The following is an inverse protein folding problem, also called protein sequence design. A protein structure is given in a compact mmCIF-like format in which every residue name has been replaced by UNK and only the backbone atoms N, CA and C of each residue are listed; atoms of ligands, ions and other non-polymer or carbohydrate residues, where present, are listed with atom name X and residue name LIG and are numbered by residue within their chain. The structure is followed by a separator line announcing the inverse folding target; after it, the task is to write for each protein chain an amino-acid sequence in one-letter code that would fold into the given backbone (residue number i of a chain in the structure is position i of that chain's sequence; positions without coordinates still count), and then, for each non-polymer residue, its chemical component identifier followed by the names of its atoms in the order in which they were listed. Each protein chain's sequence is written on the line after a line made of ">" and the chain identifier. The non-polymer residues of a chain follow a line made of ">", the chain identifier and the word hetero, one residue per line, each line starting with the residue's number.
data_IF_794032956691
#
_entry.id   IF_794032956691
#
_cell.length_a   1.000
_cell.length_b   1.000
_cell.length_c   1.000
_cell.angle_alpha   90.00
_cell.angle_beta   90.00
_cell.angle_gamma   90.00
#
_symmetry.space_group_name_H-M   'P 1'
#
loop_
_entity.id
_entity.type
_entity.pdbx_description
1 polymer ?
#
# COMPACT_ATOMS: atom_id res chain seq x y z
N UNK A 1 25.00 5.79 -10.49
CA UNK A 1 23.78 6.57 -10.25
C UNK A 1 22.40 6.06 -9.79
N UNK A 2 22.24 5.24 -11.70
CA UNK A 2 20.82 4.96 -11.05
C UNK A 2 20.67 3.95 -10.39
N UNK A 3 21.30 3.28 -10.00
CA UNK A 3 21.32 2.57 -8.79
C UNK A 3 20.90 3.28 -7.10
N UNK A 4 21.50 4.09 -7.10
CA UNK A 4 21.33 4.84 -6.06
C UNK A 4 19.82 5.64 -5.82
N UNK A 5 19.52 5.95 -7.51
CA UNK A 5 18.48 6.52 -7.13
C UNK A 5 17.32 5.82 -7.47
N UNK A 6 17.56 4.84 -7.86
CA UNK A 6 17.01 3.56 -7.59
C UNK A 6 16.40 3.21 -6.00
N UNK A 7 17.22 2.69 -5.57
CA UNK A 7 17.69 2.38 -4.10
C UNK A 7 16.73 3.45 -3.20
N UNK A 8 16.74 4.36 -3.32
CA UNK A 8 16.39 5.82 -2.83
C UNK A 8 14.60 5.34 -2.81
N UNK A 9 14.49 5.46 -4.38
CA UNK A 9 13.17 5.70 -4.60
C UNK A 9 12.46 4.16 -4.23
N UNK A 10 13.06 3.22 -3.89
CA UNK A 10 12.23 1.87 -3.21
C UNK A 10 12.47 2.27 -1.97
N UNK A 11 13.11 2.82 -1.35
CA UNK A 11 12.74 2.84 0.02
C UNK A 11 11.60 4.06 0.23
N UNK A 12 11.51 5.26 -0.07
CA UNK A 12 10.91 6.16 0.20
C UNK A 12 9.07 5.50 -0.42
N UNK A 13 8.46 4.79 -1.39
CA UNK A 13 7.83 4.31 -2.16
C UNK A 13 7.28 3.46 -0.50
N UNK A 14 8.28 2.12 -0.29
CA UNK A 14 8.02 1.20 0.63
C UNK A 14 7.65 2.07 2.12
N UNK A 15 8.20 2.81 2.48
CA UNK A 15 8.05 3.70 4.08
C UNK A 15 6.55 3.86 4.40
N UNK A 16 6.06 4.46 3.45
CA UNK A 16 4.62 4.53 3.44
C UNK A 16 3.95 2.61 3.79
N UNK A 17 4.19 2.39 3.22
CA UNK A 17 3.13 0.54 3.31
C UNK A 17 3.84 0.20 4.44
N UNK A 18 4.89 0.34 4.73
CA UNK A 18 5.79 -0.01 6.06
C UNK A 18 4.92 0.66 7.53
N UNK A 19 4.68 1.73 7.40
CA UNK A 19 4.53 2.71 8.54
C UNK A 19 2.91 2.33 8.79
N UNK A 20 2.08 2.53 7.17
CA UNK A 20 0.48 1.75 7.62
C UNK A 20 0.51 0.59 7.95
N UNK A 21 1.36 -0.62 8.16
CA UNK A 21 1.16 -1.85 8.75
C UNK A 21 1.49 -1.51 9.91
N UNK A 22 2.30 -1.07 10.52
CA UNK A 22 2.90 -0.66 11.43
C UNK A 22 1.57 0.04 12.30
N UNK A 23 0.86 0.99 11.99
CA UNK A 23 0.11 1.48 12.62
C UNK A 23 -1.33 0.61 13.01
N UNK A 24 -1.79 -0.18 11.61
CA UNK A 24 -2.65 -1.36 11.69
C UNK A 24 -2.17 -2.18 12.85
N UNK A 25 -1.13 -2.81 13.13
CA UNK A 25 -0.67 -3.38 14.59
C UNK A 25 -1.13 -2.51 15.58
N UNK A 26 -1.02 -1.57 15.81
CA UNK A 26 -1.42 -0.77 16.92
C UNK A 26 -2.41 -0.35 16.92
N UNK A 27 -3.52 -0.21 16.26
CA UNK A 27 -4.87 0.35 16.21
C UNK A 27 -5.80 -0.93 15.36
N UNK A 28 -5.38 -1.78 15.68
CA UNK A 28 -5.93 -3.22 14.98
C UNK A 28 -7.63 -3.01 15.25
N UNK A 29 -8.24 -3.00 16.02
CA UNK A 29 -9.58 -3.30 16.64
C UNK A 29 -10.49 -2.04 15.65
N UNK A 30 -9.68 -0.82 15.69
CA UNK A 30 -10.20 0.14 14.89
C UNK A 30 -10.23 0.14 13.78
N UNK A 31 -9.28 -0.43 13.18
CA UNK A 31 -9.35 -0.53 11.56
C UNK A 31 -10.08 -2.03 11.29
N UNK A 32 -10.39 -2.93 12.21
CA UNK A 32 -11.43 -3.33 11.73
C UNK A 32 -12.92 -2.89 11.85
N UNK A 33 -13.11 -2.12 12.71
CA UNK A 33 -14.61 -1.09 13.10
C UNK A 33 -14.59 -0.44 11.68
N UNK A 34 -13.66 -0.14 11.32
CA UNK A 34 -13.76 0.86 9.79
C UNK A 34 -13.77 0.06 8.50
N UNK A 35 -12.96 -1.42 8.48
CA UNK A 35 -12.98 -2.36 7.52
C UNK A 35 -14.62 -2.61 7.22
N UNK A 36 -14.96 -3.02 8.72
CA UNK A 36 -16.76 -3.86 8.29
C UNK A 36 -17.60 -2.32 8.18
N UNK A 37 -16.95 -1.47 8.25
CA UNK A 37 -17.87 0.10 7.49
C UNK A 37 -18.66 -0.30 6.66
N UNK A 38 -16.83 -0.77 5.79
CA UNK A 38 -17.07 -0.99 3.99
C UNK A 38 -17.56 -1.96 3.45
N UNK A 39 -18.41 -3.56 4.44
CA UNK A 39 -18.93 -4.62 4.11
C UNK A 39 -17.03 -5.07 4.21
N UNK A 40 -16.33 -4.97 4.27
CA UNK A 40 -14.91 -5.81 4.35
C UNK A 40 -14.63 -6.55 5.29
N UNK A 41 -14.44 -7.83 5.66
CA UNK A 41 -14.50 -8.93 6.33
C UNK A 41 -13.28 -8.73 7.52
N UNK A 42 -13.45 -7.80 8.71
CA UNK A 42 -12.11 -7.75 9.85
C UNK A 42 -11.48 -8.82 9.40
N UNK A 43 -11.58 -9.74 9.56
CA UNK A 43 -10.39 -11.39 9.09
C UNK A 43 -9.51 -11.02 8.22
N UNK A 44 -9.52 -10.19 7.51
CA UNK A 44 -8.70 -9.58 6.37
C UNK A 44 -7.69 -9.09 6.39
N UNK A 45 -7.86 -8.36 7.72
CA UNK A 45 -6.73 -7.24 7.95
C UNK A 45 -5.24 -7.98 8.42
N UNK A 46 -5.19 -9.18 8.93
CA UNK A 46 -4.22 -9.82 9.41
C UNK A 46 -3.30 -9.94 8.05
N UNK A 47 -3.98 -11.06 7.02
CA UNK A 47 -3.40 -11.46 5.97
C UNK A 47 -2.51 -9.79 5.05
N UNK A 48 -3.46 -8.69 5.11
CA UNK A 48 -3.27 -6.87 4.78
C UNK A 48 -1.71 -6.71 5.00
N UNK A 49 -1.87 -6.69 6.59
CA UNK A 49 -0.94 -6.36 7.78
C UNK A 49 0.55 -7.11 7.27
N UNK A 50 0.10 -8.27 6.65
CA UNK A 50 1.53 -9.23 6.70
C UNK A 50 1.97 -8.47 4.89
N UNK A 51 0.90 -8.46 4.67
CA UNK A 51 1.42 -8.25 2.95
C UNK A 51 2.19 -6.55 2.67
N UNK A 52 1.62 -5.44 3.35
CA UNK A 52 2.30 -4.29 4.30
C UNK A 52 3.35 -4.23 4.67
N UNK A 53 3.93 -5.14 5.24
CA UNK A 53 5.10 -5.43 5.22
C UNK A 53 6.02 -6.04 4.97
N UNK A 54 5.56 -7.17 4.30
CA UNK A 54 6.61 -8.17 3.93
C UNK A 54 7.05 -7.40 2.74
N UNK A 55 6.14 -7.20 1.20
CA UNK A 55 6.04 -6.55 0.37
C UNK A 55 6.84 -5.60 -0.25
N UNK A 56 6.71 -4.44 0.87
CA UNK A 56 7.90 -3.57 0.68
C UNK A 56 9.38 -3.82 1.09
N UNK A 57 9.41 -5.15 2.45
CA UNK A 57 10.69 -5.52 2.98
C UNK A 57 11.52 -5.67 1.64
N UNK A 58 10.32 -7.26 0.48
CA UNK A 58 11.41 -7.58 -0.54
C UNK A 58 11.33 -6.41 -1.60
N UNK A 59 11.25 -5.38 -1.94
CA UNK A 59 11.37 -4.42 -2.67
C UNK A 59 12.97 -3.59 -2.48
N UNK A 60 12.79 -3.42 -0.80
CA UNK A 60 13.93 -2.77 -0.36
C UNK A 60 15.20 -3.56 -0.21
N UNK A 61 15.13 -4.84 -0.07
CA UNK A 61 16.33 -5.56 -0.45
C UNK A 61 16.19 -5.84 -1.70
N UNK A 62 15.62 -6.18 -3.15
CA UNK A 62 15.59 -6.12 -4.30
C UNK A 62 15.00 -7.67 -4.78
N UNK A 63 15.00 -7.93 -3.94
CA UNK A 63 14.46 -9.65 -3.72
C UNK A 63 13.20 -9.82 -4.21
N UNK A 64 13.24 -10.87 -5.49
CA UNK A 64 11.87 -10.49 -6.20
C UNK A 64 11.06 -9.38 -6.21
N UNK A 65 11.84 -7.94 -6.83
CA UNK A 65 10.85 -6.93 -6.81
C UNK A 65 9.49 -7.17 -7.65
N UNK A 66 10.42 -7.22 -8.64
CA UNK A 66 9.18 -6.96 -9.69
C UNK A 66 7.68 -7.75 -9.56
N UNK A 67 7.74 -9.34 -8.60
CA UNK A 67 6.97 -9.43 -8.15
C UNK A 67 6.13 -8.77 -7.33
N UNK A 68 6.91 -8.27 -6.43
CA UNK A 68 6.32 -7.98 -4.81
C UNK A 68 6.23 -5.96 -5.47
N UNK A 69 6.41 -5.77 -6.28
CA UNK A 69 5.92 -4.20 -7.35
C UNK A 69 4.38 -4.91 -7.53
N UNK A 70 4.25 -5.40 -8.34
CA UNK A 70 3.19 -5.83 -9.04
C UNK A 70 2.05 -6.12 -8.05
N UNK A 71 2.28 -6.72 -7.12
CA UNK A 71 1.10 -7.48 -5.67
C UNK A 71 0.96 -6.13 -4.96
N UNK A 72 2.05 -5.17 -5.11
CA UNK A 72 1.17 -3.62 -4.34
C UNK A 72 0.72 -2.73 -5.27
N UNK A 73 0.45 -2.36 -6.42
CA UNK A 73 0.52 -1.83 -7.37
C UNK A 73 -1.17 -2.59 -7.30
N UNK A 74 -1.24 -3.29 -7.76
CA UNK A 74 -2.55 -4.14 -7.71
C UNK A 74 -3.78 -3.99 -6.13
N UNK A 75 -2.70 -3.85 -4.81
CA UNK A 75 -2.79 -3.54 -3.84
C UNK A 75 -3.49 -2.21 -4.01
N UNK A 76 -2.86 -0.99 -4.37
CA UNK A 76 -2.97 0.46 -4.03
C UNK A 76 -4.43 0.82 -4.91
N UNK A 77 -4.37 -0.44 -6.08
CA UNK A 77 -5.14 0.20 -6.99
C UNK A 77 -6.48 -0.17 -6.30
N UNK A 78 -6.33 -1.65 -5.55
CA UNK A 78 -7.78 -2.20 -4.76
C UNK A 78 -8.60 -1.80 -3.78
N UNK A 79 -7.36 -1.17 -2.83
CA UNK A 79 -7.84 0.07 -1.97
C UNK A 79 -8.59 1.12 -2.15
N UNK A 80 -7.68 1.90 -3.28
CA UNK A 80 -8.21 3.30 -3.75
C UNK A 80 -9.60 3.21 -4.08
N UNK A 81 -10.26 1.82 -4.74
CA UNK A 81 -11.41 1.36 -5.76
C UNK A 81 -12.54 1.37 -3.75
N UNK A 82 -12.25 0.41 -3.24
CA UNK A 82 -12.89 0.22 -2.16
C UNK A 82 -13.15 1.31 -1.31
N UNK A 83 -12.25 2.18 -0.73
CA UNK A 83 -12.16 2.94 0.27
C UNK A 83 -12.00 4.52 0.18
N UNK A 84 -12.04 4.74 -1.27
CA UNK A 84 -11.57 6.15 -1.40
C UNK A 84 -12.57 6.34 -3.08
N UNK A 85 -14.06 6.24 -3.05
CA UNK A 85 -14.64 6.38 -3.89
C UNK A 85 -15.38 7.67 -3.49
N UNK A 86 -15.57 8.11 -2.42
CA UNK A 86 -16.32 9.23 -2.59
C UNK A 86 -15.79 10.60 -2.63
N UNK A 87 -16.02 11.22 -3.87
CA UNK A 87 -15.65 12.23 -4.22
C UNK A 87 -16.25 13.63 -3.80
N UNK A 88 -17.33 13.18 -3.52
CA UNK A 88 -17.47 14.45 -2.17
C UNK A 88 -16.88 15.02 -1.22
N UNK A 89 -15.89 14.42 -0.82
CA UNK A 89 -14.98 14.53 0.06
C UNK A 89 -13.69 14.81 -0.51
N UNK A 90 -13.00 15.94 -0.50
CA UNK A 90 -11.83 16.47 -1.04
C UNK A 90 -10.73 15.27 0.01
N UNK A 91 -10.41 14.86 0.70
CA UNK A 91 -10.05 14.41 1.25
C UNK A 91 -9.63 12.65 1.19
N UNK A 92 -11.24 11.94 0.77
CA UNK A 92 -10.54 11.03 0.16
C UNK A 92 -10.42 11.12 -1.79
N UNK A 93 -10.72 11.92 -1.87
CA UNK A 93 -10.56 12.33 -3.81
C UNK A 93 -8.58 12.49 -3.44
N UNK A 94 -7.58 12.93 -2.52
CA UNK A 94 -6.47 12.84 -2.72
C UNK A 94 -5.95 11.53 -2.27
N UNK A 95 -7.30 10.60 -1.46
CA UNK A 95 -6.58 9.71 -1.00
C UNK A 95 -6.52 8.65 -2.54
N UNK A 96 -7.30 8.84 -3.18
CA UNK A 96 -7.78 8.34 -4.14
C UNK A 96 -6.65 8.12 -5.10
N UNK A 97 -6.30 9.70 -5.64
CA UNK A 97 -4.99 9.99 -6.42
C UNK A 97 -4.09 9.24 -5.56
N UNK A 98 -3.46 9.60 -4.94
CA UNK A 98 -2.38 9.36 -3.94
C UNK A 98 -2.10 7.56 -3.90
N UNK A 99 -3.14 6.78 -3.87
CA UNK A 99 -2.93 5.68 -4.16
C UNK A 99 -2.60 4.93 -5.92
N UNK A 100 -3.09 5.78 -6.40
CA UNK A 100 -2.87 5.66 -8.20
C UNK A 100 -1.31 6.49 -8.56
N UNK A 101 -1.11 6.99 -7.94
CA UNK A 101 0.63 7.49 -7.72
C UNK A 101 1.39 6.71 -7.63
N UNK A 102 0.86 6.03 -6.00
CA UNK A 102 1.63 5.13 -5.46
C UNK A 102 1.97 3.59 -6.63
N UNK A 103 0.41 3.41 -6.91
CA UNK A 103 0.71 1.95 -7.91
C UNK A 103 1.32 2.35 -9.10
N UNK A 104 0.87 3.80 -9.58
CA UNK A 104 2.39 3.86 -11.12
C UNK A 104 4.03 3.71 -10.64
N UNK A 105 3.92 3.93 -9.15
CA UNK A 105 5.68 3.90 -8.54
C UNK A 105 6.55 2.63 -9.10
N UNK A 106 5.23 1.84 -8.20
CA UNK A 106 5.28 0.23 -8.18
C UNK A 106 5.38 -0.27 -9.52
N UNK A 107 4.52 0.00 -10.47
CA UNK A 107 4.91 -0.34 -11.87
C UNK A 107 6.24 0.14 -12.40
N UNK A 108 6.34 0.87 -12.14
CA UNK A 108 7.83 1.45 -12.68
C UNK A 108 9.17 0.78 -11.88
N UNK A 109 9.10 -0.13 -11.26
CA UNK A 109 9.53 -0.70 -10.55
C UNK A 109 10.01 -1.78 -10.78
N UNK A 110 8.45 -2.44 -11.35
CA UNK A 110 8.52 -3.31 -11.66
C UNK A 110 8.78 -4.05 -12.98
N UNK A 111 8.90 -2.79 -14.24
CA UNK A 111 10.10 -2.62 -15.14
C UNK A 111 10.98 -3.28 -14.83
#
# INVERSE_FOLDING_TARGET
>A
MSNFFDLIGRIFVSSIFLLSGYNKIFNYSGTVSWMEGFGIPGFLLAPTIILEIILPLLIIIGYKTQIAAILLALFCIATAVIFHLDFGDQMQTIQLLKNFGLAGGFLFIAV
#
